data_IF_163158290038
#
_entry.id   IF_163158290038
#
_cell.length_a   1.000
_cell.length_b   1.000
_cell.length_c   1.000
_cell.angle_alpha   90.00
_cell.angle_beta   90.00
_cell.angle_gamma   90.00
#
_symmetry.space_group_name_H-M   'P 1'
#
loop_
_entity.id
_entity.type
_entity.pdbx_description
1 polymer ?
#
# COMPACT_ATOMS: atom_id res chain seq x y z
N UNK A 1 10.98 13.67 5.43
CA UNK A 1 9.70 13.73 6.44
C UNK A 1 9.54 14.37 6.91
N UNK A 2 7.81 15.19 6.88
CA UNK A 2 7.61 16.15 7.22
C UNK A 2 6.32 16.03 8.58
N UNK A 3 6.48 16.93 9.63
CA UNK A 3 5.50 17.35 10.61
C UNK A 3 4.21 17.38 10.22
N UNK A 4 3.45 16.74 10.91
CA UNK A 4 1.85 17.35 10.40
C UNK A 4 0.92 18.06 11.71
N UNK A 5 -0.02 18.92 11.91
CA UNK A 5 -0.64 19.28 12.52
C UNK A 5 -0.95 18.38 13.70
N UNK A 6 -1.20 17.40 13.21
CA UNK A 6 -1.57 16.18 14.30
C UNK A 6 -0.72 15.47 15.25
N UNK A 7 -0.46 15.24 16.29
CA UNK A 7 0.13 14.53 17.27
C UNK A 7 1.18 12.81 16.95
N UNK A 8 1.98 12.91 16.74
CA UNK A 8 2.35 11.43 16.60
C UNK A 8 2.24 11.12 14.92
N UNK A 9 2.26 11.82 13.90
CA UNK A 9 2.11 12.11 12.71
C UNK A 9 3.03 12.51 11.59
N UNK A 10 3.36 12.15 10.78
CA UNK A 10 4.48 12.43 9.71
C UNK A 10 4.08 11.95 8.64
N UNK A 11 4.57 12.88 7.52
CA UNK A 11 4.38 11.98 6.27
C UNK A 11 5.68 12.47 5.49
N UNK A 12 5.99 11.09 4.83
CA UNK A 12 7.18 11.42 3.86
C UNK A 12 6.40 11.50 2.68
N UNK A 13 6.52 12.79 1.47
CA UNK A 13 5.74 12.71 -0.12
C UNK A 13 6.23 11.74 -0.86
N UNK A 14 5.56 11.71 -1.69
CA UNK A 14 6.31 11.10 -2.76
C UNK A 14 7.39 10.84 -3.43
N UNK A 15 7.38 12.93 -3.73
CA UNK A 15 8.60 13.34 -4.40
C UNK A 15 8.47 13.74 -5.52
N UNK A 16 9.65 14.36 -6.51
CA UNK A 16 9.17 14.14 -8.00
C UNK A 16 9.68 12.92 -8.77
N UNK A 17 8.69 12.24 -9.54
CA UNK A 17 8.76 10.81 -10.13
C UNK A 17 9.44 11.33 -11.59
N UNK A 18 10.50 10.83 -11.66
CA UNK A 18 11.38 10.83 -13.01
C UNK A 18 11.05 10.01 -14.41
N UNK A 19 11.14 8.46 -13.65
CA UNK A 19 11.09 7.42 -14.40
C UNK A 19 9.25 6.38 -14.15
N UNK A 20 8.62 7.09 -13.74
CA UNK A 20 7.32 6.10 -13.80
C UNK A 20 7.24 5.12 -13.12
N UNK A 21 8.39 4.65 -12.32
CA UNK A 21 8.14 3.45 -12.23
C UNK A 21 9.29 3.44 -10.38
N UNK A 22 8.33 2.27 -9.70
CA UNK A 22 9.15 2.05 -8.30
C UNK A 22 10.30 0.73 -8.39
N UNK A 23 11.49 0.74 -8.54
CA UNK A 23 12.32 -0.24 -8.01
C UNK A 23 12.89 -0.66 -6.70
N UNK A 24 12.69 -1.64 -6.57
CA UNK A 24 13.34 -2.01 -5.16
C UNK A 24 15.04 -2.02 -4.94
N UNK A 25 15.28 -1.36 -4.96
CA UNK A 25 16.87 -0.85 -4.65
C UNK A 25 17.25 -1.35 -3.43
N UNK A 26 18.57 -1.89 -3.18
CA UNK A 26 18.75 -1.73 -1.66
C UNK A 26 18.54 -0.33 -0.55
N UNK A 27 19.12 0.69 -1.43
CA UNK A 27 18.30 1.64 -0.60
C UNK A 27 17.25 1.89 0.02
N UNK A 28 16.17 1.85 -0.92
CA UNK A 28 14.91 1.75 -0.73
C UNK A 28 14.60 0.94 0.71
N UNK A 29 15.04 -0.18 0.87
CA UNK A 29 15.06 -1.81 1.40
C UNK A 29 15.41 -0.97 3.07
N UNK A 30 17.22 -0.05 2.96
CA UNK A 30 17.05 0.34 4.16
C UNK A 30 16.95 1.52 4.76
N UNK A 31 16.34 2.32 3.71
CA UNK A 31 15.02 3.51 4.40
C UNK A 31 14.09 3.11 5.23
N UNK A 32 13.75 1.85 4.32
CA UNK A 32 12.02 1.20 5.33
C UNK A 32 12.51 0.85 6.41
N UNK A 33 13.95 0.51 6.65
CA UNK A 33 14.57 -0.18 8.05
C UNK A 33 14.83 0.85 8.48
N UNK A 34 15.56 1.80 8.25
CA UNK A 34 15.44 2.81 9.32
C UNK A 34 14.54 3.85 9.79
N UNK A 35 12.96 4.30 9.23
CA UNK A 35 11.66 4.33 9.37
C UNK A 35 11.39 3.27 9.92
N UNK A 36 11.24 2.24 9.96
CA UNK A 36 10.44 1.06 10.85
C UNK A 36 11.35 0.94 12.77
N UNK A 37 12.74 2.12 12.58
CA UNK A 37 12.86 1.89 13.81
C UNK A 37 12.18 3.33 14.94
N UNK A 38 12.30 4.26 13.96
CA UNK A 38 11.53 5.67 14.56
C UNK A 38 10.08 5.63 15.07
N UNK A 39 9.80 4.37 14.30
CA UNK A 39 7.99 4.58 14.31
C UNK A 39 7.26 3.75 14.16
N UNK A 40 6.39 3.33 15.73
CA UNK A 40 5.79 1.98 16.05
C UNK A 40 4.97 1.60 14.64
N UNK A 41 4.46 2.64 13.93
CA UNK A 41 3.53 2.30 12.54
C UNK A 41 4.06 2.63 11.29
N UNK A 42 4.45 2.09 10.68
CA UNK A 42 4.58 2.79 9.37
C UNK A 42 3.44 2.84 8.03
N UNK A 43 2.56 3.25 7.36
CA UNK A 43 1.69 3.10 6.84
C UNK A 43 2.34 3.57 5.26
N UNK A 44 2.60 2.92 4.26
CA UNK A 44 2.80 2.72 2.71
C UNK A 44 1.76 3.52 1.78
N UNK A 45 1.28 4.37 1.14
CA UNK A 45 0.00 4.39 0.13
C UNK A 45 0.93 3.74 -0.79
N UNK A 46 -0.20 2.98 -1.63
CA UNK A 46 0.65 2.48 -3.01
C UNK A 46 -0.56 2.02 -3.77
N UNK A 47 -0.17 2.41 -5.47
CA UNK A 47 -0.77 2.37 -6.49
C UNK A 47 -2.00 0.84 -6.59
N UNK A 48 -2.54 0.80 -7.44
CA UNK A 48 -3.69 -0.08 -7.51
C UNK A 48 -2.93 -1.28 -8.08
N UNK A 49 -3.38 -2.39 -7.95
CA UNK A 49 -2.44 -3.42 -7.94
C UNK A 49 -2.63 -3.83 -9.47
N UNK A 50 -3.89 -3.60 -9.73
CA UNK A 50 -4.29 -4.21 -11.66
C UNK A 50 -3.26 -2.98 -12.43
N UNK A 51 -2.90 -1.81 -11.92
CA UNK A 51 -2.27 -0.86 -12.83
C UNK A 51 -1.31 -0.43 -12.92
N UNK A 52 -0.05 -0.64 -11.75
CA UNK A 52 0.67 -0.88 -11.33
C UNK A 52 1.64 -1.73 -10.62
N UNK A 53 2.76 -2.70 -11.16
CA UNK A 53 3.53 -3.28 -10.36
C UNK A 53 4.39 -2.86 -9.18
N UNK A 54 4.62 -1.66 -8.76
CA UNK A 54 4.90 -0.88 -7.39
C UNK A 54 4.29 -1.41 -6.24
N UNK A 55 3.03 -1.58 -5.97
CA UNK A 55 2.18 -2.07 -5.08
C UNK A 55 2.85 -3.38 -4.62
N UNK A 56 3.03 -4.43 -5.48
CA UNK A 56 3.47 -5.73 -5.25
C UNK A 56 4.77 -5.40 -5.06
N UNK A 57 5.83 -4.72 -5.26
CA UNK A 57 6.89 -4.21 -5.09
C UNK A 57 7.27 -3.56 -3.31
N UNK A 58 6.28 -2.96 -3.19
CA UNK A 58 6.16 -2.53 -1.94
C UNK A 58 5.58 -3.20 -0.76
N UNK A 59 4.84 -4.10 -1.05
CA UNK A 59 4.30 -5.47 -0.36
C UNK A 59 5.60 -6.66 -0.37
N UNK A 60 6.50 -6.87 -0.71
CA UNK A 60 7.66 -7.76 -0.68
C UNK A 60 8.96 -6.59 0.72
N UNK A 61 8.62 -5.62 0.78
CA UNK A 61 9.53 -4.67 1.72
C UNK A 61 8.40 -4.46 3.10
N UNK A 62 7.29 -5.04 3.38
CA UNK A 62 6.35 -4.18 4.16
C UNK A 62 5.73 -6.02 5.22
N UNK A 63 5.40 -5.43 6.25
CA UNK A 63 5.27 -6.42 6.91
C UNK A 63 3.72 -7.29 6.50
N UNK A 64 2.82 -6.42 6.31
CA UNK A 64 1.67 -6.90 5.78
C UNK A 64 1.32 -6.03 4.46
N UNK A 65 0.11 -5.84 3.61
CA UNK A 65 -0.56 -5.03 3.06
C UNK A 65 -1.96 -5.54 3.26
N UNK A 66 -2.76 -4.43 3.28
CA UNK A 66 -4.16 -4.64 3.46
C UNK A 66 -4.73 -4.12 1.59
N UNK A 67 -5.89 -5.13 1.43
CA UNK A 67 -6.50 -4.75 0.23
C UNK A 67 -7.74 -4.10 0.42
N UNK A 68 -7.71 -2.36 -0.52
CA UNK A 68 -8.61 -1.73 -0.25
C UNK A 68 -9.53 -2.23 -1.45
N UNK A 69 -11.03 -2.12 -1.86
CA UNK A 69 -12.03 -2.33 -2.64
C UNK A 69 -12.96 -1.73 -2.60
N UNK A 70 -13.24 -0.94 -3.36
CA UNK A 70 -14.58 0.04 -3.55
C UNK A 70 -15.66 -0.87 -3.68
N UNK A 71 -16.44 -0.33 -3.41
CA UNK A 71 -18.53 -1.59 -3.25
C UNK A 71 -19.11 -0.85 -4.11
N UNK A 72 -19.53 -1.46 -5.33
CA UNK A 72 -20.49 -1.21 -6.14
C UNK A 72 -19.76 -0.64 -7.41
N UNK A 73 -18.26 -0.41 -7.55
CA UNK A 73 -17.08 -0.32 -8.26
C UNK A 73 -16.32 -1.03 -8.64
N UNK A 74 -15.46 -1.47 -8.01
CA UNK A 74 -15.04 -3.23 -8.36
C UNK A 74 -15.40 -3.87 -8.34
N UNK A 75 -15.23 -4.75 -9.43
CA UNK A 75 -16.07 -6.01 -9.93
C UNK A 75 -14.77 -7.02 -9.13
N UNK A 76 -15.72 -7.96 -8.68
CA UNK A 76 -15.11 -9.56 -7.58
C UNK A 76 -14.04 -9.91 -9.00
N UNK A 77 -13.90 -10.06 -9.75
CA UNK A 77 -13.36 -11.04 -10.36
C UNK A 77 -11.80 -9.23 -10.71
N UNK A 78 -11.78 -8.34 -10.61
CA UNK A 78 -10.91 -8.11 -10.38
C UNK A 78 -10.10 -7.48 -9.14
N UNK A 79 -10.76 -7.50 -8.30
CA UNK A 79 -10.41 -7.80 -6.64
C UNK A 79 -10.08 -9.29 -6.63
N UNK A 80 -10.25 -10.07 -7.45
CA UNK A 80 -9.90 -11.84 -7.19
C UNK A 80 -8.15 -11.46 -7.94
N UNK A 81 -8.20 -11.30 -8.76
CA UNK A 81 -6.90 -11.26 -9.98
C UNK A 81 -5.86 -10.23 -8.87
N UNK A 82 -6.65 -9.19 -8.40
CA UNK A 82 -4.98 -8.53 -7.43
C UNK A 82 -4.81 -9.51 -6.28
N UNK A 83 -5.66 -10.06 -5.64
CA UNK A 83 -5.57 -11.52 -4.74
C UNK A 83 -4.53 -12.33 -5.24
N UNK A 84 -4.53 -13.00 -5.97
CA UNK A 84 -3.83 -13.71 -6.98
C UNK A 84 -2.55 -13.67 -7.75
N UNK A 85 -2.43 -12.23 -7.69
CA UNK A 85 -1.35 -11.75 -8.25
C UNK A 85 -0.30 -11.41 -6.76
N UNK A 86 -0.61 -10.58 -5.66
CA UNK A 86 -0.01 -10.69 -4.52
C UNK A 86 0.45 -12.41 -3.59
N UNK A 87 -0.89 -13.06 -3.90
CA UNK A 87 -0.57 -14.85 -3.14
C UNK A 87 0.65 -15.11 -4.53
N UNK A 88 0.95 -14.86 -5.69
CA UNK A 88 1.82 -15.51 -6.61
C UNK A 88 3.21 -14.63 -6.64
N UNK A 89 3.17 -13.40 -5.63
CA UNK A 89 4.42 -12.64 -5.62
C UNK A 89 4.84 -12.19 -3.86
N UNK A 90 4.33 -14.14 -3.05
CA UNK A 90 4.39 -14.14 -1.71
C UNK A 90 4.32 -12.45 -1.03
N UNK A 91 3.09 -11.38 -0.98
CA UNK A 91 3.30 -11.02 -0.21
C UNK A 91 2.20 -11.59 0.32
N UNK A 92 2.25 -10.85 1.79
CA UNK A 92 1.32 -11.10 3.32
C UNK A 92 0.09 -10.20 2.71
N UNK A 93 -0.97 -10.79 2.55
CA UNK A 93 -2.34 -10.21 2.79
C UNK A 93 -2.76 -10.11 3.56
N UNK A 94 -3.08 -9.39 4.64
CA UNK A 94 -3.63 -9.12 6.25
C UNK A 94 -5.12 -9.00 6.63
N UNK A 95 -5.59 -8.50 5.10
CA UNK A 95 -7.21 -8.76 5.11
C UNK A 95 -7.62 -7.67 4.05
N UNK A 96 -8.59 -7.31 4.14
CA UNK A 96 -9.61 -6.63 3.24
C UNK A 96 -10.61 -5.48 3.70
N UNK A 97 -10.37 -4.15 3.23
CA UNK A 97 -11.34 -3.19 3.14
C UNK A 97 -12.79 -3.15 2.35
N UNK A 98 -13.24 -3.16 2.54
CA UNK A 98 -14.80 -2.84 1.42
C UNK A 98 -14.88 -1.39 1.94
N UNK A 99 -14.42 -0.20 0.99
CA UNK A 99 -14.35 1.18 0.91
C UNK A 99 -15.56 1.71 0.13
N UNK A 100 -16.90 2.75 0.44
CA UNK A 100 -17.67 3.37 -0.29
C UNK A 100 -18.63 2.31 -0.13
N UNK A 101 -18.91 1.47 0.70
CA UNK A 101 -20.09 0.78 1.01
C UNK A 101 -21.28 1.17 2.04
N UNK A 102 -22.58 1.56 0.86
CA UNK A 102 -23.26 2.45 1.95
C UNK A 102 -24.49 1.21 2.35
N UNK A 103 -24.59 1.39 3.92
CA UNK A 103 -25.41 0.20 4.81
C UNK A 103 -26.74 0.60 4.34
N UNK A 104 -27.62 -0.43 4.77
CA UNK A 104 -28.87 -0.07 4.07
C UNK A 104 -29.33 0.44 5.73
N UNK A 105 -30.03 1.40 5.73
CA UNK A 105 -30.55 2.69 6.75
C UNK A 105 -29.58 3.66 7.84
N UNK A 106 -28.39 3.97 6.86
CA UNK A 106 -27.73 5.24 7.65
C UNK A 106 -28.36 6.64 6.58
#
# INVERSE_FOLDING_TARGET
MLPTTLENLWVIPSGVQENGRLHVSSELRSRIGEVKEEFDYVLIDAPAIVSSPDAVVLGQVTDGLILVVEANYTRRETARLAKETLDAAKVTVLGAILNNHTLPGA
#
